data_IF_528647786630
#
_entry.id   IF_528647786630
#
_cell.length_a   1.000
_cell.length_b   1.000
_cell.length_c   1.000
_cell.angle_alpha   90.00
_cell.angle_beta   90.00
_cell.angle_gamma   90.00
#
_symmetry.space_group_name_H-M   'P 1'
#
loop_
_entity.id
_entity.type
_entity.pdbx_description
1 polymer ?
#
# COMPACT_ATOMS: atom_id res chain seq x y z
N UNK A 1 -19.31 -25.82 -23.84
CA UNK A 1 -19.66 -26.14 -22.00
C UNK A 1 -17.81 -26.28 -21.26
N UNK A 2 -16.84 -26.48 -21.98
CA UNK A 2 -15.43 -26.57 -21.44
C UNK A 2 -14.91 -24.98 -21.91
N UNK A 3 -15.58 -24.15 -22.48
CA UNK A 3 -15.10 -22.97 -22.72
C UNK A 3 -15.76 -21.75 -21.64
N UNK A 4 -16.91 -22.09 -21.15
CA UNK A 4 -16.95 -21.27 -19.90
C UNK A 4 -16.67 -21.73 -18.67
N UNK A 5 -15.83 -22.88 -18.39
CA UNK A 5 -14.98 -22.97 -16.99
C UNK A 5 -13.60 -22.29 -17.40
N UNK A 6 -13.27 -22.19 -18.72
CA UNK A 6 -11.81 -21.16 -18.80
C UNK A 6 -12.35 -19.64 -18.81
N UNK A 7 -13.76 -19.33 -19.15
CA UNK A 7 -13.83 -17.92 -18.67
C UNK A 7 -14.18 -17.53 -17.30
N UNK A 8 -14.66 -18.57 -16.43
CA UNK A 8 -14.89 -18.15 -15.32
C UNK A 8 -13.65 -18.75 -14.18
N UNK A 9 -12.74 -18.79 -15.08
CA UNK A 9 -10.88 -18.77 -14.06
C UNK A 9 -10.32 -18.00 -14.84
N UNK A 10 -10.13 -17.21 -15.63
CA UNK A 10 -10.30 -15.81 -16.14
C UNK A 10 -10.70 -14.98 -15.94
N UNK A 11 -11.69 -14.75 -15.12
CA UNK A 11 -12.13 -13.60 -13.61
C UNK A 11 -11.07 -13.48 -12.89
N UNK A 12 -9.90 -12.45 -13.25
CA UNK A 12 -8.97 -11.77 -12.79
C UNK A 12 -9.72 -11.82 -11.16
N UNK A 13 -9.05 -12.78 -10.78
CA UNK A 13 -8.75 -12.62 -8.84
C UNK A 13 -8.25 -10.99 -8.74
N UNK A 14 -8.54 -9.95 -9.17
CA UNK A 14 -8.28 -8.43 -8.82
C UNK A 14 -7.19 -8.87 -8.12
N UNK A 15 -6.30 -8.57 -7.78
CA UNK A 15 -5.15 -8.68 -6.70
C UNK A 15 -4.86 -6.88 -6.89
N UNK A 16 -4.40 -6.59 -5.26
CA UNK A 16 -4.39 -5.12 -5.12
C UNK A 16 -3.39 -5.07 -5.27
N UNK A 17 -2.36 -5.81 -5.57
CA UNK A 17 -0.73 -6.03 -5.89
C UNK A 17 -0.21 -4.99 -7.40
N UNK A 18 -1.12 -6.16 -8.25
CA UNK A 18 -1.41 -5.38 -9.91
C UNK A 18 -1.74 -3.95 -9.93
N UNK A 19 -3.29 -3.46 -9.14
CA UNK A 19 -3.81 -2.48 -9.54
C UNK A 19 -2.27 -1.35 -9.22
N UNK A 20 -2.09 -1.52 -7.68
CA UNK A 20 -0.90 -0.82 -6.82
C UNK A 20 -0.25 -0.63 -8.47
N UNK A 21 0.76 -1.54 -8.86
CA UNK A 21 2.06 -1.18 -9.82
C UNK A 21 1.34 -0.79 -11.11
N UNK A 22 0.13 -1.26 -11.29
CA UNK A 22 -0.86 -0.38 -12.49
C UNK A 22 -0.14 0.87 -12.58
N UNK A 23 -1.40 1.90 -11.56
CA UNK A 23 -1.45 3.01 -10.85
C UNK A 23 0.09 3.62 -10.63
N UNK A 24 0.67 2.86 -10.01
CA UNK A 24 2.55 3.51 -9.87
C UNK A 24 2.89 3.68 -11.45
N UNK A 25 3.23 3.09 -12.45
CA UNK A 25 3.35 3.61 -13.72
C UNK A 25 2.62 4.67 -14.66
N UNK A 26 1.17 4.49 -14.05
CA UNK A 26 0.75 5.79 -14.64
C UNK A 26 1.26 7.33 -13.61
N UNK A 27 1.41 7.09 -12.62
CA UNK A 27 1.49 8.68 -12.23
C UNK A 27 3.19 8.38 -12.14
N UNK A 28 4.08 7.65 -12.62
CA UNK A 28 4.97 7.82 -13.14
C UNK A 28 5.71 8.46 -14.25
N UNK A 29 4.53 8.09 -15.11
CA UNK A 29 4.55 8.80 -16.76
C UNK A 29 3.86 9.57 -16.74
N UNK A 30 2.85 10.43 -15.71
CA UNK A 30 2.55 11.55 -15.43
C UNK A 30 3.21 12.36 -14.89
N UNK A 31 4.27 11.90 -13.99
CA UNK A 31 5.26 12.54 -13.29
C UNK A 31 6.80 13.43 -13.83
N UNK A 32 7.04 12.16 -14.71
CA UNK A 32 7.72 12.69 -15.77
C UNK A 32 7.56 13.51 -17.18
N UNK A 33 6.17 13.57 -17.24
CA UNK A 33 5.77 14.79 -18.72
C UNK A 33 5.45 15.76 -17.73
N UNK A 34 5.24 15.87 -16.05
CA UNK A 34 5.71 17.52 -16.16
C UNK A 34 6.71 17.46 -15.60
N UNK A 35 7.42 16.93 -15.02
CA UNK A 35 8.92 17.59 -15.38
C UNK A 35 9.40 17.91 -16.38
N UNK A 36 9.48 17.19 -17.71
CA UNK A 36 10.04 17.54 -18.87
C UNK A 36 9.14 19.08 -19.05
N UNK A 37 7.79 19.50 -19.01
CA UNK A 37 7.33 20.00 -18.94
C UNK A 37 7.56 21.43 -18.43
N UNK A 38 7.83 21.20 -17.16
CA UNK A 38 8.60 22.11 -16.61
C UNK A 38 9.91 22.67 -16.50
N UNK A 39 11.05 21.69 -17.27
CA UNK A 39 11.85 22.14 -17.86
C UNK A 39 12.46 22.67 -19.19
N UNK A 40 11.53 22.47 -19.92
CA UNK A 40 11.42 23.10 -21.08
C UNK A 40 10.74 24.86 -21.14
N UNK A 41 9.68 25.20 -20.30
CA UNK A 41 9.26 25.99 -19.74
C UNK A 41 10.30 26.78 -18.88
N UNK A 42 11.19 26.49 -18.44
CA UNK A 42 12.01 26.98 -17.51
C UNK A 42 11.59 27.47 -16.24
N UNK A 43 9.94 27.15 -16.07
CA UNK A 43 9.00 27.05 -15.05
C UNK A 43 8.93 25.96 -14.29
N UNK A 44 9.10 26.17 -12.46
CA UNK A 44 9.52 25.06 -11.60
C UNK A 44 8.53 25.48 -10.35
N UNK A 45 7.63 26.50 -10.66
CA UNK A 45 6.54 26.78 -9.59
C UNK A 45 5.54 25.49 -9.26
N UNK A 46 5.43 24.07 -9.91
CA UNK A 46 5.05 23.15 -10.09
C UNK A 46 6.12 22.11 -9.34
N UNK A 47 7.21 22.75 -8.84
CA UNK A 47 8.29 21.94 -8.46
C UNK A 47 7.74 20.56 -7.20
N UNK A 48 7.22 20.92 -6.16
CA UNK A 48 6.18 20.15 -4.84
C UNK A 48 5.59 19.24 -5.25
N UNK A 49 4.45 20.08 -6.36
CA UNK A 49 3.49 18.84 -7.12
C UNK A 49 4.05 17.56 -8.08
N UNK A 50 5.62 18.16 -9.05
CA UNK A 50 5.91 17.30 -9.56
C UNK A 50 6.47 16.16 -8.84
N UNK A 51 7.13 16.13 -7.35
CA UNK A 51 7.64 16.19 -6.48
C UNK A 51 7.17 14.31 -5.46
N UNK A 52 5.78 15.16 -5.70
CA UNK A 52 4.99 14.49 -4.54
C UNK A 52 4.31 13.36 -5.54
N UNK A 53 3.72 13.52 -6.80
CA UNK A 53 3.43 12.67 -8.14
C UNK A 53 3.91 11.13 -8.11
N UNK A 54 5.79 11.40 -8.20
CA UNK A 54 6.67 10.87 -8.39
C UNK A 54 7.12 9.88 -6.88
N UNK A 55 6.88 10.56 -5.55
CA UNK A 55 6.77 10.10 -4.45
C UNK A 55 5.87 9.10 -4.08
N UNK A 56 4.64 10.26 -3.54
CA UNK A 56 3.25 9.27 -3.21
C UNK A 56 2.38 8.76 -4.20
N UNK A 57 2.45 8.98 -5.57
CA UNK A 57 2.08 8.04 -6.87
C UNK A 57 3.06 7.39 -7.13
N UNK A 58 3.93 7.35 -7.75
CA UNK A 58 4.97 6.58 -8.09
C UNK A 58 5.34 5.54 -7.40
N UNK A 59 6.39 5.57 -6.44
CA UNK A 59 7.60 5.08 -5.56
C UNK A 59 6.95 4.53 -4.79
N UNK A 60 6.29 5.09 -3.89
CA UNK A 60 5.21 4.29 -2.98
C UNK A 60 4.40 3.28 -3.40
N UNK A 61 3.10 3.64 -4.29
CA UNK A 61 2.04 2.64 -5.20
C UNK A 61 2.94 1.66 -5.65
N UNK A 62 4.48 1.95 -6.33
CA UNK A 62 5.61 0.85 -6.63
C UNK A 62 5.76 -0.31 -5.44
N UNK A 63 6.34 0.05 -3.95
CA UNK A 63 6.70 -0.57 -3.06
C UNK A 63 5.64 -1.25 -2.38
N UNK A 64 4.23 -0.82 -2.28
CA UNK A 64 3.16 -1.07 -2.00
C UNK A 64 2.59 -2.22 -2.59
N UNK A 65 2.75 -2.40 -4.23
CA UNK A 65 2.47 -3.45 -4.86
C UNK A 65 3.87 -4.20 -4.61
N UNK A 66 4.54 -4.30 -4.70
CA UNK A 66 5.71 -4.87 -4.68
C UNK A 66 5.93 -5.73 -3.39
N UNK A 67 5.66 -5.08 -2.51
CA UNK A 67 5.39 -5.80 -0.65
C UNK A 67 4.06 -6.82 -0.88
N UNK A 68 3.12 -6.33 -1.42
CA UNK A 68 1.57 -7.30 -1.58
C UNK A 68 2.05 -8.38 -2.76
N UNK A 69 2.86 -8.33 -3.37
CA UNK A 69 3.34 -9.38 -4.33
C UNK A 69 4.51 -10.52 -3.60
N UNK A 70 5.32 -9.81 -2.52
CA UNK A 70 6.54 -10.38 -2.29
C UNK A 70 5.71 -11.20 -1.26
N UNK A 71 4.51 -10.93 -0.38
CA UNK A 71 3.79 -11.37 0.68
C UNK A 71 2.81 -11.86 0.77
N UNK A 72 2.33 -12.61 0.02
CA UNK A 72 0.83 -13.21 -0.49
C UNK A 72 -0.01 -13.37 0.73
N UNK A 73 0.83 -13.81 1.81
CA UNK A 73 -0.10 -13.86 2.80
C UNK A 73 -0.48 -12.56 3.76
N UNK A 74 -0.36 -11.66 3.37
CA UNK A 74 -0.89 -10.13 3.64
C UNK A 74 -1.69 -9.59 2.25
N UNK A 75 -1.16 -9.67 1.20
CA UNK A 75 -1.68 -9.91 0.18
C UNK A 75 -2.72 -9.98 -0.65
N UNK A 76 -3.87 -11.19 0.35
CA UNK A 76 -5.09 -10.92 0.05
C UNK A 76 -5.88 -10.88 0.92
N UNK A 77 -5.90 -10.37 1.94
CA UNK A 77 -6.62 -9.77 3.46
C UNK A 77 -7.40 -8.43 2.38
N UNK A 78 -8.61 -8.14 3.21
CA UNK A 78 -9.19 -7.11 3.85
C UNK A 78 -8.97 -5.63 3.58
N UNK A 79 -7.64 -5.83 4.67
CA UNK A 79 -6.77 -5.03 4.81
C UNK A 79 -5.78 -4.77 3.78
N UNK A 80 -5.48 -5.22 2.73
CA UNK A 80 -4.63 -4.56 1.47
C UNK A 80 -5.76 -4.19 0.39
N UNK A 81 -6.83 -4.21 0.35
CA UNK A 81 -8.27 -3.47 -0.05
C UNK A 81 -8.55 -2.46 -0.03
N UNK A 82 -8.32 -2.37 1.48
CA UNK A 82 -8.32 -0.87 2.17
C UNK A 82 -7.41 0.22 2.26
N UNK A 83 -6.54 -0.51 2.38
CA UNK A 83 -4.50 0.05 2.04
C UNK A 83 -5.07 0.46 0.90
N UNK A 84 -5.18 -0.45 -0.54
CA UNK A 84 -4.93 0.27 -2.01
C UNK A 84 -6.31 1.74 -2.09
N UNK A 85 -7.40 1.73 -1.39
CA UNK A 85 -8.41 2.46 -2.03
C UNK A 85 -7.98 4.02 -0.87
N UNK A 86 -7.55 3.90 0.41
CA UNK A 86 -6.67 4.72 1.00
C UNK A 86 -5.89 5.57 0.35
N UNK A 87 -4.54 4.74 0.17
CA UNK A 87 -3.60 5.17 -1.00
C UNK A 87 -3.45 5.60 -1.81
N UNK A 88 -4.87 5.69 -3.00
CA UNK A 88 -5.24 5.71 -4.25
C UNK A 88 -5.67 6.92 -4.35
N UNK A 89 -7.26 7.72 -3.28
CA UNK A 89 -7.70 8.52 -3.18
C UNK A 89 -6.46 9.34 -2.39
N UNK A 90 -5.93 9.12 -1.43
CA UNK A 90 -4.84 10.47 -0.74
C UNK A 90 -4.15 10.80 -1.81
N UNK A 91 -3.01 9.67 -2.69
CA UNK A 91 -2.71 10.05 -4.16
C UNK A 91 -3.13 10.62 -4.96
N UNK A 92 -4.46 11.07 -4.99
CA UNK A 92 -4.80 12.41 -6.02
C UNK A 92 -5.66 13.55 -5.53
N UNK A 93 -5.78 13.33 -3.80
CA UNK A 93 -5.95 14.91 -3.17
C UNK A 93 -5.04 15.59 -3.11
N UNK A 94 -4.02 14.58 -2.19
CA UNK A 94 -2.82 15.44 -1.85
C UNK A 94 -1.96 16.56 -2.56
N UNK A 95 -1.69 15.87 -4.05
CA UNK A 95 -1.63 16.89 -5.21
C UNK A 95 -2.24 17.40 -5.82
N UNK A 96 -3.43 17.57 -5.76
CA UNK A 96 -4.19 18.57 -5.78
C UNK A 96 -4.80 19.65 -5.14
N UNK A 97 -4.02 19.36 -3.34
CA UNK A 97 -4.16 20.36 -2.66
C UNK A 97 -2.75 21.45 -2.78
N UNK A 98 -1.65 20.35 -3.02
CA UNK A 98 -0.43 21.35 -3.63
C UNK A 98 -0.17 22.04 -4.91
N UNK A 99 -1.44 21.55 -5.74
CA UNK A 99 -1.96 22.38 -6.94
C UNK A 99 -2.84 23.58 -6.40
N UNK A 100 -3.56 23.40 -5.69
CA UNK A 100 -4.35 24.63 -5.08
C UNK A 100 -3.10 25.61 -4.94
N UNK A 101 -1.88 25.67 -3.89
CA UNK A 101 -1.24 26.45 -3.09
C UNK A 101 0.04 26.71 -4.45
N UNK A 102 -0.12 26.05 -5.43
CA UNK A 102 1.01 26.67 -6.43
C UNK A 102 -0.06 27.89 -7.38
N UNK A 103 -1.10 27.58 -7.33
CA UNK A 103 -2.17 28.73 -7.68
C UNK A 103 -2.52 29.92 -7.23
N UNK A 104 -1.87 29.95 -6.33
CA UNK A 104 -2.20 30.82 -4.93
C UNK A 104 -3.28 30.84 -4.39
N UNK A 105 -3.69 30.01 -4.27
CA UNK A 105 -4.97 29.62 -3.09
C UNK A 105 -4.25 29.15 -2.08
N UNK A 106 -4.85 28.96 -0.83
CA UNK A 106 -5.42 28.00 0.65
C UNK A 106 -4.94 26.06 -0.09
N UNK A 107 -4.43 25.76 0.97
CA UNK A 107 -4.42 24.26 1.00
C UNK A 107 -5.30 23.48 1.16
N UNK A 108 -6.36 23.98 1.31
CA UNK A 108 -8.06 23.96 1.39
C UNK A 108 -8.18 22.39 2.19
N UNK A 109 -9.70 22.51 2.33
CA UNK A 109 -10.29 21.11 2.38
C UNK A 109 -9.82 19.98 1.76
N UNK A 110 -9.46 19.86 0.49
CA UNK A 110 -9.18 18.96 -0.64
C UNK A 110 -7.57 18.24 -0.03
N UNK A 111 -6.88 19.31 0.39
CA UNK A 111 -5.43 18.69 0.84
C UNK A 111 -4.93 18.45 2.11
N UNK A 112 -5.90 18.87 2.88
CA UNK A 112 -5.81 18.62 4.20
C UNK A 112 -6.91 17.03 4.40
N UNK A 113 -7.43 16.81 3.84
CA UNK A 113 -8.50 15.19 3.51
C UNK A 113 -7.48 14.41 2.95
N UNK A 114 -6.70 14.93 1.57
CA UNK A 114 -5.25 14.44 0.95
C UNK A 114 -4.43 13.96 2.00
N UNK A 115 -3.82 14.15 3.03
CA UNK A 115 -2.62 14.41 3.64
C UNK A 115 -3.24 13.32 4.73
N UNK A 116 -4.75 13.74 5.74
CA UNK A 116 -4.97 12.54 6.37
C UNK A 116 -5.37 11.24 6.11
N UNK A 117 -5.76 11.03 5.13
CA UNK A 117 -5.89 9.78 4.17
C UNK A 117 -4.59 9.23 3.74
N UNK A 118 -3.90 9.93 3.40
CA UNK A 118 -2.66 9.56 3.64
C UNK A 118 -1.70 8.81 4.71
N UNK A 119 -1.92 9.74 5.60
CA UNK A 119 -1.46 8.83 7.05
C UNK A 119 -2.29 7.90 7.53
N UNK A 120 -3.58 7.23 7.27
CA UNK A 120 -4.40 6.57 7.62
C UNK A 120 -3.83 5.23 6.53
N UNK A 121 -3.75 5.74 5.41
CA UNK A 121 -2.92 4.68 4.26
C UNK A 121 -1.67 3.96 4.93
N UNK A 122 -0.82 4.85 5.22
CA UNK A 122 0.43 4.44 5.91
C UNK A 122 0.11 3.50 7.09
N UNK A 123 -0.95 3.93 8.31
CA UNK A 123 -0.88 2.97 9.40
C UNK A 123 -1.64 1.62 9.08
N UNK A 124 -2.51 1.64 7.47
CA UNK A 124 -2.87 0.00 7.50
C UNK A 124 -1.98 -0.54 6.79
N UNK A 125 -0.52 0.13 6.04
CA UNK A 125 0.54 -0.13 5.54
C UNK A 125 1.42 -0.96 6.69
N UNK A 126 1.55 -0.17 7.47
CA UNK A 126 2.20 -0.51 8.76
C UNK A 126 1.66 -2.07 9.53
N UNK A 127 0.33 -1.84 9.64
CA UNK A 127 -0.37 -2.92 10.45
C UNK A 127 0.00 -4.22 9.97
N UNK A 128 -0.66 -4.01 8.09
CA UNK A 128 -0.25 -5.24 7.39
C UNK A 128 1.19 -5.81 7.70
N UNK A 129 2.05 -4.86 7.56
CA UNK A 129 3.79 -5.49 7.71
C UNK A 129 3.93 -5.89 8.89
N UNK A 130 3.31 -5.59 9.85
CA UNK A 130 3.71 -5.90 11.46
C UNK A 130 2.91 -7.60 11.86
N UNK A 131 1.40 -7.39 11.05
CA UNK A 131 1.50 -9.03 10.67
C UNK A 131 2.17 -9.99 10.47
N UNK A 132 3.15 -9.60 9.33
CA UNK A 132 4.00 -10.20 8.81
C UNK A 132 4.90 -10.70 9.45
N UNK A 133 5.77 -9.43 10.35
CA UNK A 133 6.82 -9.90 11.34
C UNK A 133 6.45 -10.89 12.30
N UNK A 134 5.27 -10.92 13.42
CA UNK A 134 4.70 -11.77 14.16
C UNK A 134 4.27 -12.68 13.74
N UNK A 135 3.79 -13.22 12.45
CA UNK A 135 3.72 -14.38 11.69
C UNK A 135 5.37 -15.27 11.56
N UNK A 136 6.03 -14.33 11.01
CA UNK A 136 7.66 -15.16 11.07
C UNK A 136 8.42 -15.67 12.25
N UNK A 137 8.16 -14.61 13.40
CA UNK A 137 8.69 -15.39 14.44
C UNK A 137 8.27 -16.29 15.06
N UNK A 138 6.74 -16.34 15.11
CA UNK A 138 6.34 -17.98 15.61
C UNK A 138 6.70 -19.09 14.89
N UNK A 139 6.62 -18.92 13.32
CA UNK A 139 7.42 -20.05 12.55
C UNK A 139 8.86 -20.14 13.09
N UNK A 140 9.54 -19.34 12.76
CA UNK A 140 11.06 -19.48 13.41
C UNK A 140 11.17 -20.21 14.72
N UNK A 141 10.58 -19.27 15.69
CA UNK A 141 10.25 -20.26 17.23
C UNK A 141 9.52 -21.07 17.27
N UNK A 142 9.04 -21.87 16.32
CA UNK A 142 8.76 -23.83 16.64
C UNK A 142 9.32 -24.37 15.71
N UNK A 143 9.79 -23.72 14.98
CA UNK A 143 11.47 -24.61 14.28
C UNK A 143 12.66 -25.12 14.70
N UNK A 144 12.93 -24.20 15.99
CA UNK A 144 13.84 -23.95 16.62
C UNK A 144 13.69 -25.22 17.56
N UNK A 145 12.32 -25.39 18.31
CA UNK A 145 12.05 -25.92 19.13
C UNK A 145 12.04 -27.85 18.75
N UNK A 146 11.90 -27.92 16.86
CA UNK A 146 11.82 -28.99 16.71
C UNK A 146 10.62 -29.51 16.38
N UNK A 147 9.46 -29.00 16.98
CA UNK A 147 7.94 -29.70 16.99
C UNK A 147 7.76 -29.65 15.84
N UNK A 148 7.06 -30.93 15.65
CA UNK A 148 5.90 -31.54 14.36
C UNK A 148 4.89 -30.52 14.18
N UNK A 149 4.65 -29.57 13.33
CA UNK A 149 3.48 -28.79 13.14
C UNK A 149 2.33 -29.90 12.87
N UNK A 150 1.71 -29.87 14.36
CA UNK A 150 0.48 -30.21 14.64
C UNK A 150 0.02 -29.91 15.64
N UNK A 151 -1.39 -28.98 15.18
CA UNK A 151 -2.44 -28.40 15.78
C UNK A 151 -2.52 -28.78 17.23
N UNK A 152 -2.32 -29.96 17.77
CA UNK A 152 -2.78 -30.54 19.10
C UNK A 152 -1.67 -30.32 20.16
N UNK A 153 -0.39 -29.71 19.65
CA UNK A 153 0.48 -30.18 21.12
C UNK A 153 0.79 -28.31 21.23
N UNK A 154 -0.09 -27.64 20.86
CA UNK A 154 0.45 -26.32 21.84
C UNK A 154 0.13 -26.45 23.41
N UNK A 155 0.63 -26.30 24.15
CA UNK A 155 1.03 -26.39 25.65
C UNK A 155 -0.13 -25.54 25.99
N UNK A 156 -1.19 -25.62 26.79
CA UNK A 156 -2.01 -24.89 27.37
C UNK A 156 -1.65 -23.55 27.70
N UNK A 157 -1.91 -22.64 27.64
CA UNK A 157 -1.35 -21.73 28.58
C UNK A 157 -0.97 -21.84 29.82
N UNK A 158 -0.26 -21.40 30.58
CA UNK A 158 0.09 -21.18 31.90
C UNK A 158 -1.07 -20.79 32.37
N UNK A 159 -1.95 -21.37 33.29
CA UNK A 159 -3.00 -20.94 34.22
C UNK A 159 -1.78 -20.07 34.95
N UNK A 160 -2.63 -18.78 35.30
CA UNK A 160 -1.68 -17.70 36.45
C UNK A 160 -0.78 -18.13 37.65
N UNK A 161 0.44 -18.07 37.43
CA UNK A 161 0.91 -18.62 39.07
C UNK A 161 0.74 -17.39 40.01
N UNK A 162 0.45 -17.58 41.03
CA UNK A 162 0.20 -16.52 42.25
C UNK A 162 1.35 -16.06 42.18
N UNK A 163 1.88 -14.79 42.61
CA UNK A 163 2.84 -14.15 42.80
C UNK A 163 2.60 -14.09 44.18
N UNK A 164 4.28 -14.72 44.91
CA UNK A 164 4.00 -14.37 46.74
C UNK A 164 4.82 -13.15 47.05
#
# INVERSE_FOLDING_TARGET
>A
MRDQLIASETYTDMRPDRLFLLVAALYLLGGSALGVWMGVNHDFSLRPLHAHINLVGWASMALFGLTYRAFPEIGTSRLAWAHFTFALTASILFPAGLYQVSMGNEFGVIGELGVLLWLVSGLLFAVATARLASAKRCRDESSVWGLPNNDRTKPPLPKHVPID
#
